data_IF_610471426397
#
_entry.id   IF_610471426397
#
_cell.length_a   1.000
_cell.length_b   1.000
_cell.length_c   1.000
_cell.angle_alpha   90.00
_cell.angle_beta   90.00
_cell.angle_gamma   90.00
#
_symmetry.space_group_name_H-M   'P 1'
#
loop_
_entity.id
_entity.type
_entity.pdbx_description
1 polymer ?
#
# COMPACT_ATOMS: atom_id res chain seq x y z
N UNK A 1 -28.35 -14.26 11.84
CA UNK A 1 -28.69 -12.67 11.76
C UNK A 1 -27.57 -11.80 12.34
N UNK A 2 -26.26 -11.94 11.95
CA UNK A 2 -25.27 -11.30 12.68
C UNK A 2 -24.99 -9.70 12.38
N UNK A 3 -25.86 -8.84 13.32
CA UNK A 3 -25.72 -7.38 13.37
C UNK A 3 -24.60 -6.99 14.08
N UNK A 4 -23.39 -7.48 14.30
CA UNK A 4 -22.64 -6.64 15.46
C UNK A 4 -21.18 -7.13 15.11
N UNK A 5 -20.70 -7.38 13.58
CA UNK A 5 -19.60 -7.28 13.40
C UNK A 5 -18.92 -5.87 12.07
N UNK A 6 -18.44 -5.40 12.68
CA UNK A 6 -17.59 -3.88 12.20
C UNK A 6 -16.27 -4.97 11.39
N UNK A 7 -16.31 -4.50 10.20
CA UNK A 7 -15.21 -5.05 9.14
C UNK A 7 -14.39 -3.68 8.94
N UNK A 8 -12.97 -4.14 9.59
CA UNK A 8 -12.06 -3.30 10.15
C UNK A 8 -11.03 -3.79 8.73
N UNK A 9 -9.85 -2.96 8.27
CA UNK A 9 -8.68 -3.21 7.45
C UNK A 9 -7.69 -4.00 7.94
N UNK A 10 -7.41 -3.96 9.30
CA UNK A 10 -6.50 -4.30 9.92
C UNK A 10 -6.77 -6.09 10.28
N UNK A 11 -5.88 -6.83 10.10
CA UNK A 11 -5.80 -8.56 10.18
C UNK A 11 -5.81 -9.12 11.58
N UNK A 12 -5.20 -7.84 12.69
CA UNK A 12 -5.32 -8.26 14.01
C UNK A 12 -4.75 -6.81 14.66
N UNK A 13 -5.37 -7.13 16.05
CA UNK A 13 -4.80 -5.98 17.03
C UNK A 13 -3.21 -5.76 16.74
N UNK A 14 -2.22 -6.65 16.62
CA UNK A 14 -1.13 -6.44 16.76
C UNK A 14 -0.70 -5.27 15.66
N UNK A 15 -1.48 -5.36 14.74
CA UNK A 15 -1.11 -4.51 12.99
C UNK A 15 -1.79 -2.80 13.43
N UNK A 16 -2.99 -3.47 14.18
CA UNK A 16 -3.44 -2.11 14.81
C UNK A 16 -2.82 -0.81 15.43
N UNK A 17 -2.20 -2.06 17.04
CA UNK A 17 -1.08 -1.40 17.65
C UNK A 17 0.14 -0.70 17.67
N UNK A 18 0.66 -1.54 16.36
CA UNK A 18 1.96 -1.14 15.18
C UNK A 18 1.52 0.55 15.00
N UNK A 19 0.88 0.37 14.20
CA UNK A 19 0.62 1.79 13.56
C UNK A 19 0.03 2.75 14.94
N UNK A 20 -0.83 2.28 15.62
CA UNK A 20 -1.27 3.19 16.74
C UNK A 20 0.34 3.89 17.52
N UNK A 21 0.97 2.82 17.63
CA UNK A 21 2.29 2.96 19.01
C UNK A 21 3.02 4.34 17.71
N UNK A 22 3.21 4.60 16.74
CA UNK A 22 4.60 4.77 15.25
C UNK A 22 3.73 6.12 15.16
N UNK A 23 2.61 6.82 15.37
CA UNK A 23 1.63 7.71 15.10
C UNK A 23 2.69 9.11 15.26
N UNK A 24 3.69 9.09 17.06
CA UNK A 24 4.36 9.85 17.51
C UNK A 24 6.11 9.49 17.38
N UNK A 25 6.19 8.82 16.66
CA UNK A 25 7.24 8.66 16.36
C UNK A 25 8.49 9.43 15.46
N UNK A 26 9.59 9.93 16.34
CA UNK A 26 10.28 10.60 15.42
C UNK A 26 11.57 9.88 14.00
N UNK A 27 11.45 8.76 15.07
CA UNK A 27 11.86 7.60 13.85
C UNK A 27 11.26 7.36 12.32
N UNK A 28 12.15 7.95 11.38
CA UNK A 28 11.71 6.99 10.05
C UNK A 28 11.35 5.89 9.73
N UNK A 29 12.34 5.29 10.12
CA UNK A 29 12.02 3.42 9.74
C UNK A 29 11.09 3.09 10.33
N UNK A 30 10.17 3.23 11.90
CA UNK A 30 9.08 2.93 12.75
C UNK A 30 8.05 3.74 11.75
N UNK A 31 8.37 4.90 11.03
CA UNK A 31 7.23 5.78 10.40
C UNK A 31 6.72 4.96 9.41
N UNK A 32 7.76 4.73 8.39
CA UNK A 32 8.07 3.87 7.16
C UNK A 32 7.25 2.49 7.04
N UNK A 33 7.85 1.50 8.48
CA UNK A 33 7.26 0.12 8.75
C UNK A 33 5.51 0.31 8.81
N UNK A 34 5.16 1.47 9.46
CA UNK A 34 3.60 1.90 9.56
C UNK A 34 2.66 2.22 8.76
N UNK A 35 3.21 2.87 7.75
CA UNK A 35 2.89 3.38 6.57
C UNK A 35 2.92 2.29 5.25
N UNK A 36 3.95 1.14 5.66
CA UNK A 36 3.48 0.32 4.87
C UNK A 36 2.53 -1.03 5.13
N UNK A 37 2.18 -0.73 6.89
CA UNK A 37 1.09 -1.93 7.18
C UNK A 37 -0.03 -0.95 6.95
N UNK A 38 -0.23 0.54 6.94
CA UNK A 38 -1.44 1.01 6.71
C UNK A 38 -1.57 0.57 4.58
N UNK A 39 -0.85 1.28 4.18
CA UNK A 39 -0.90 1.07 2.64
C UNK A 39 -1.84 -0.83 2.68
N UNK A 40 -1.12 -1.60 3.17
CA UNK A 40 -1.48 -3.25 3.04
C UNK A 40 -3.03 -2.98 3.09
N UNK A 41 -3.56 -2.04 4.43
CA UNK A 41 -5.12 -1.74 4.44
C UNK A 41 -5.80 -0.76 3.50
N UNK A 42 -5.20 -0.24 3.25
CA UNK A 42 -6.01 0.39 1.75
C UNK A 42 -6.07 -0.26 0.67
N UNK A 43 -5.24 -1.33 0.50
CA UNK A 43 -5.85 -2.39 -0.29
C UNK A 43 -6.79 -2.99 -0.42
N UNK A 44 -7.04 -3.68 0.82
CA UNK A 44 -8.14 -4.39 1.66
C UNK A 44 -8.95 -4.18 1.33
N UNK A 45 -9.64 -2.74 1.22
CA UNK A 45 -10.92 -2.02 1.34
C UNK A 45 -11.16 -1.19 0.65
N UNK A 46 -12.38 -0.83 -0.37
CA UNK A 46 -12.66 0.30 -0.82
C UNK A 46 -12.29 1.15 -0.22
N UNK A 47 -11.54 2.38 -0.74
CA UNK A 47 -11.24 3.49 0.12
C UNK A 47 -12.74 4.69 0.59
N UNK A 48 -13.85 4.23 0.06
CA UNK A 48 -14.75 5.01 0.60
C UNK A 48 -15.12 4.32 1.71
N UNK A 49 -14.85 3.15 2.32
CA UNK A 49 -15.17 2.67 3.39
C UNK A 49 -14.05 2.54 4.47
N UNK A 50 -12.99 2.83 4.13
CA UNK A 50 -11.95 3.36 4.97
C UNK A 50 -12.41 4.90 6.10
N UNK A 51 -11.94 4.22 7.16
CA UNK A 51 -11.89 5.91 8.14
C UNK A 51 -11.58 6.54 7.69
N UNK A 52 -11.83 7.86 7.67
CA UNK A 52 -10.88 8.87 7.39
C UNK A 52 -9.75 9.43 8.17
N UNK A 53 -10.04 8.84 9.80
CA UNK A 53 -8.39 9.13 10.28
C UNK A 53 -7.51 8.37 9.56
N UNK A 54 -7.86 7.37 9.34
CA UNK A 54 -6.88 6.16 8.59
C UNK A 54 -6.18 6.42 7.49
N UNK A 55 -7.40 7.57 6.57
CA UNK A 55 -6.53 7.65 5.59
C UNK A 55 -5.98 9.20 5.98
N UNK A 56 -6.28 10.28 6.64
CA UNK A 56 -5.27 11.37 7.33
C UNK A 56 -3.99 11.14 7.86
N UNK A 57 -3.98 10.12 8.48
CA UNK A 57 -2.78 9.45 9.57
C UNK A 57 -2.26 8.39 8.07
N UNK A 58 -2.37 7.94 7.49
CA UNK A 58 -1.34 7.39 5.95
C UNK A 58 -0.43 8.64 5.42
N UNK A 59 -1.75 9.25 5.14
CA UNK A 59 -1.20 10.59 3.93
C UNK A 59 -0.62 11.51 4.87
N UNK A 60 -0.92 11.53 6.14
CA UNK A 60 0.43 12.61 6.74
C UNK A 60 1.61 11.71 7.05
N UNK A 61 2.01 10.90 7.02
CA UNK A 61 2.77 9.81 7.37
C UNK A 61 3.64 9.87 5.96
N UNK A 62 2.80 9.46 5.11
CA UNK A 62 3.44 9.72 3.96
C UNK A 62 4.41 11.06 3.53
N UNK A 63 3.86 12.22 4.17
CA UNK A 63 4.40 13.43 3.08
C UNK A 63 5.19 13.46 4.38
N UNK A 64 5.21 13.22 5.54
CA UNK A 64 6.10 12.79 6.54
C UNK A 64 7.95 12.12 5.84
N UNK A 65 7.57 11.38 5.76
CA UNK A 65 8.47 10.26 5.01
C UNK A 65 9.34 11.05 3.82
N UNK A 66 8.63 11.63 2.85
CA UNK A 66 8.77 12.42 1.74
C UNK A 66 9.68 13.75 2.10
N UNK A 67 9.48 14.16 3.66
CA UNK A 67 10.01 15.56 3.69
C UNK A 67 10.12 16.75 3.02
N UNK A 68 8.82 16.69 2.51
CA UNK A 68 9.04 17.51 1.25
C UNK A 68 7.65 18.69 1.36
N UNK A 69 7.91 19.79 1.47
CA UNK A 69 7.12 21.16 2.31
C UNK A 69 5.95 21.19 1.58
N UNK A 70 5.44 20.87 -0.03
CA UNK A 70 4.48 20.69 -0.55
C UNK A 70 3.91 19.34 0.21
N UNK A 71 4.30 18.48 -0.31
CA UNK A 71 3.60 17.06 0.32
C UNK A 71 3.04 17.35 1.48
N UNK A 72 3.79 18.15 2.04
CA UNK A 72 3.20 17.99 3.56
C UNK A 72 2.09 19.31 4.48
N UNK A 73 2.37 20.31 3.37
CA UNK A 73 1.52 21.12 3.07
C UNK A 73 -0.22 20.96 2.68
N UNK A 74 -0.15 19.80 1.42
CA UNK A 74 -1.59 19.33 0.91
C UNK A 74 -1.58 17.93 2.02
N UNK A 75 -1.43 17.44 2.73
CA UNK A 75 -1.56 16.30 3.59
C UNK A 75 -2.40 17.02 4.46
N UNK A 76 -1.64 18.30 4.98
CA UNK A 76 -2.28 18.98 6.43
C UNK A 76 -3.51 19.90 5.72
N UNK A 77 -3.76 20.57 4.70
CA UNK A 77 -4.52 21.12 4.25
C UNK A 77 -5.94 19.82 3.88
N UNK A 78 -5.73 18.55 3.51
CA UNK A 78 -6.50 17.43 3.64
C UNK A 78 -6.79 16.43 4.51
N UNK A 79 -6.05 16.91 5.64
CA UNK A 79 -6.70 16.49 7.02
C UNK A 79 -7.37 17.22 7.54
N UNK A 80 -7.48 18.90 7.70
CA UNK A 80 -8.11 19.47 8.18
C UNK A 80 -9.21 19.52 7.13
N UNK A 81 -9.21 19.44 5.52
CA UNK A 81 -10.75 19.29 4.91
C UNK A 81 -11.55 18.05 5.44
N UNK A 82 -10.82 17.21 5.49
CA UNK A 82 -11.67 15.75 5.90
C UNK A 82 -12.09 15.75 7.03
N UNK A 83 -11.22 15.85 8.23
CA UNK A 83 -11.78 15.98 9.50
C UNK A 83 -12.78 16.75 10.28
N UNK A 84 -13.18 18.23 9.37
CA UNK A 84 -14.07 19.24 9.24
C UNK A 84 -15.14 19.11 8.64
N UNK A 85 -14.98 18.09 7.69
CA UNK A 85 -16.30 17.83 6.95
C UNK A 85 -16.97 16.58 7.09
N UNK A 86 -16.68 15.97 8.29
CA UNK A 86 -17.25 14.52 8.60
C UNK A 86 -18.49 14.26 8.65
N UNK A 87 -18.97 15.22 9.54
CA UNK A 87 -20.32 15.23 10.22
C UNK A 87 -21.38 16.22 9.13
N UNK A 88 -20.85 16.95 8.44
CA UNK A 88 -21.24 17.21 7.22
C UNK A 88 -21.92 16.47 6.12
N UNK A 89 -21.00 15.30 5.40
CA UNK A 89 -20.94 14.67 4.84
C UNK A 89 -21.77 13.49 4.99
N UNK A 90 -21.81 13.02 6.46
CA UNK A 90 -22.43 12.13 7.14
C UNK A 90 -24.12 12.34 7.00
N UNK A 91 -24.45 13.38 7.34
CA UNK A 91 -26.00 14.32 7.50
C UNK A 91 -26.47 14.80 6.36
N UNK A 92 -25.73 14.61 4.88
CA UNK A 92 -26.31 15.09 3.78
C UNK A 92 -26.93 16.47 4.53
N UNK A 93 -26.30 17.56 4.93
CA UNK A 93 -27.03 18.68 4.86
C UNK A 93 -27.16 19.62 3.99
N UNK A 94 -28.43 19.83 3.09
CA UNK A 94 -28.44 20.42 2.19
C UNK A 94 -27.90 22.23 2.04
N UNK A 95 -27.28 22.46 3.31
CA UNK A 95 -26.75 23.77 3.50
C UNK A 95 -25.30 23.33 3.80
N UNK A 96 -24.43 24.23 3.04
CA UNK A 96 -23.12 24.24 2.76
C UNK A 96 -22.89 25.00 4.04
N UNK A 97 -22.09 25.04 5.16
CA UNK A 97 -21.47 25.40 6.31
C UNK A 97 -19.74 25.98 5.47
N UNK A 98 -19.77 26.97 6.11
CA UNK A 98 -18.58 27.55 6.17
C UNK A 98 -16.78 26.61 6.72
N UNK A 99 -15.92 26.58 6.12
CA UNK A 99 -15.11 25.68 6.85
C UNK A 99 -14.15 25.74 8.22
N UNK A 100 -14.13 26.92 8.47
CA UNK A 100 -13.90 27.64 9.88
C UNK A 100 -15.20 27.28 10.94
N UNK A 101 -16.49 27.24 10.68
CA UNK A 101 -17.17 26.69 11.42
C UNK A 101 -17.20 24.90 12.28
N UNK A 102 -17.07 24.51 10.50
CA UNK A 102 -16.76 22.85 10.68
C UNK A 102 -15.44 22.79 11.58
N UNK A 103 -14.65 23.12 11.14
CA UNK A 103 -13.40 22.78 11.79
C UNK A 103 -13.35 23.22 13.53
N UNK A 104 -14.10 24.10 13.73
CA UNK A 104 -14.56 24.58 15.57
C UNK A 104 -15.20 23.32 15.72
N UNK A 105 -16.87 22.80 15.01
CA UNK A 105 -17.08 21.58 15.34
C UNK A 105 -16.38 20.37 16.03
N UNK A 106 -15.33 20.37 14.83
CA UNK A 106 -14.68 19.22 15.21
C UNK A 106 -13.34 19.14 15.68
N UNK A 107 -13.30 20.49 16.55
CA UNK A 107 -12.45 20.71 17.60
C UNK A 107 -10.89 20.56 16.98
N UNK A 108 -11.00 21.11 16.00
CA UNK A 108 -9.41 21.91 15.40
C UNK A 108 -9.54 23.41 15.77
N UNK A 109 -7.97 23.77 16.17
CA UNK A 109 -7.34 25.22 16.29
C UNK A 109 -8.37 26.20 15.14
N UNK A 110 -9.04 27.23 15.37
CA UNK A 110 -9.68 27.90 14.23
C UNK A 110 -8.73 28.66 13.41
N UNK A 111 -7.28 28.89 14.01
CA UNK A 111 -6.18 28.76 12.73
C UNK A 111 -6.19 27.75 11.43
N UNK A 112 -6.35 26.62 11.94
CA UNK A 112 -6.32 25.88 10.95
C UNK A 112 -7.31 26.39 9.75
N UNK A 113 -8.03 26.70 10.01
CA UNK A 113 -9.41 26.77 8.86
C UNK A 113 -8.58 27.88 7.84
N UNK A 114 -8.10 28.72 8.78
CA UNK A 114 -7.11 29.91 7.51
C UNK A 114 -5.96 29.36 7.15
N UNK A 115 -5.37 28.60 7.82
CA UNK A 115 -4.01 27.66 6.89
C UNK A 115 -4.43 27.04 6.10
N UNK A 116 -5.58 25.92 5.90
CA UNK A 116 -6.16 25.32 4.50
C UNK A 116 -6.28 26.06 4.00
N UNK A 117 -6.70 27.82 4.21
CA UNK A 117 -7.05 28.22 2.84
C UNK A 117 -5.97 29.21 1.91
N UNK A 118 -4.83 29.36 3.05
CA UNK A 118 -3.91 30.08 2.89
C UNK A 118 -3.00 29.02 1.68
N UNK A 119 -2.87 27.58 2.53
CA UNK A 119 -2.22 26.48 1.00
C UNK A 119 -3.15 26.21 0.01
N UNK A 120 -4.46 26.47 -0.14
CA UNK A 120 -5.95 26.37 -1.44
C UNK A 120 -5.40 27.53 -2.09
N UNK A 121 -4.85 28.61 -1.81
CA UNK A 121 -4.38 30.09 -2.56
C UNK A 121 -3.46 29.95 -3.00
N UNK A 122 -2.53 28.87 -2.62
CA UNK A 122 -0.78 28.52 -3.03
C UNK A 122 -0.05 29.45 -1.67
N UNK A 123 -0.43 29.90 -0.91
CA UNK A 123 0.83 30.94 0.12
C UNK A 123 1.14 29.17 1.28
N UNK A 124 2.34 28.59 0.66
CA UNK A 124 2.60 27.92 1.02
C UNK A 124 3.41 28.68 2.60
N UNK A 125 3.34 27.94 3.85
CA UNK A 125 4.11 28.29 5.29
C UNK A 125 5.11 27.69 5.38
N UNK A 126 6.02 28.07 6.14
CA UNK A 126 7.46 27.76 6.54
C UNK A 126 7.30 25.85 6.65
N UNK A 127 8.47 24.81 6.53
CA UNK A 127 8.55 23.86 6.74
C UNK A 127 8.59 23.39 8.84
N UNK A 128 8.78 24.74 8.81
CA UNK A 128 8.64 24.28 10.86
C UNK A 128 7.38 25.04 11.21
N UNK A 129 6.49 25.76 10.38
CA UNK A 129 5.53 25.82 10.84
C UNK A 129 4.70 24.70 10.56
N UNK A 130 5.06 23.93 8.98
CA UNK A 130 3.87 22.91 8.59
C UNK A 130 4.48 21.62 9.74
N UNK A 131 5.70 21.42 10.17
CA UNK A 131 6.36 20.23 11.31
C UNK A 131 5.38 20.36 12.44
N UNK A 132 5.37 22.09 13.07
CA UNK A 132 4.64 22.05 14.06
C UNK A 132 3.07 21.53 14.15
N UNK A 133 2.46 22.10 13.26
CA UNK A 133 1.31 21.51 12.63
C UNK A 133 0.98 20.13 12.75
N UNK A 134 1.94 19.21 11.92
CA UNK A 134 2.00 18.10 11.79
C UNK A 134 1.14 17.11 13.34
N UNK A 135 2.41 17.86 14.16
CA UNK A 135 2.28 17.05 15.58
C UNK A 135 0.67 17.71 16.16
N UNK A 136 0.40 18.95 15.83
CA UNK A 136 -1.17 19.10 16.04
C UNK A 136 -1.75 17.74 15.62
N UNK A 137 -1.92 17.71 13.99
CA UNK A 137 -3.06 16.91 13.48
C UNK A 137 -2.83 15.46 13.95
N UNK A 138 -1.28 15.11 14.83
CA UNK A 138 -0.94 13.59 14.91
C UNK A 138 -1.64 13.66 16.07
N UNK A 139 -1.83 14.98 17.05
CA UNK A 139 -2.14 14.46 18.38
C UNK A 139 -4.15 14.64 18.60
N UNK A 140 -4.56 15.25 17.40
CA UNK A 140 -6.25 15.28 16.86
C UNK A 140 -6.41 13.63 16.79
N UNK A 141 -5.46 12.89 15.85
CA UNK A 141 -6.06 11.46 15.43
C UNK A 141 -5.32 10.63 17.15
N UNK A 142 -4.90 11.23 17.74
CA UNK A 142 -4.44 10.27 18.44
C UNK A 142 -5.49 9.19 19.30
N UNK A 143 -7.13 10.52 19.35
CA UNK A 143 -7.84 10.20 20.04
C UNK A 143 -8.90 9.05 19.55
N UNK A 144 -8.48 9.00 18.25
CA UNK A 144 -9.52 8.10 17.17
C UNK A 144 -8.52 6.48 17.55
N UNK A 145 -7.39 7.04 17.41
CA UNK A 145 -6.58 5.33 17.53
C UNK A 145 -6.73 5.07 18.86
N UNK A 146 -6.77 5.97 19.78
CA UNK A 146 -6.98 5.50 21.57
C UNK A 146 -8.09 4.73 21.87
N UNK A 147 -8.99 5.13 21.44
CA UNK A 147 -10.23 5.16 21.16
C UNK A 147 -10.87 3.86 20.54
N UNK A 148 -10.37 3.49 19.57
CA UNK A 148 -10.36 2.30 18.99
C UNK A 148 -9.35 1.12 19.12
N UNK A 149 -8.42 1.64 19.87
CA UNK A 149 -7.24 0.45 20.67
C UNK A 149 -8.57 -0.60 21.47
N UNK A 150 -8.54 -1.92 21.02
CA UNK A 150 -9.09 -2.77 22.19
C UNK A 150 -9.25 -2.60 23.54
N UNK A 151 -9.85 -1.80 24.55
CA UNK A 151 -9.72 -1.42 25.69
C UNK A 151 -10.18 -3.59 25.65
N UNK A 152 -9.31 -4.35 26.71
CA UNK A 152 -9.37 -4.87 27.40
C UNK A 152 -10.86 -6.55 27.50
N UNK A 153 -11.22 -6.21 26.72
CA UNK A 153 -13.19 -6.89 25.88
C UNK A 153 -12.14 -8.04 25.00
N UNK A 154 -11.12 -8.55 24.87
CA UNK A 154 -11.32 -9.96 24.29
C UNK A 154 -9.55 -10.29 25.09
N UNK A 155 -9.63 -10.66 25.83
CA UNK A 155 -8.72 -11.77 27.05
C UNK A 155 -9.43 -12.91 26.81
N UNK A 156 -10.00 -13.29 25.28
CA UNK A 156 -10.46 -14.58 24.77
C UNK A 156 -9.58 -14.55 23.76
N UNK A 157 -8.89 -14.31 22.77
CA UNK A 157 -7.71 -14.48 21.91
C UNK A 157 -6.53 -13.84 22.45
N UNK A 158 -6.24 -14.24 23.57
CA UNK A 158 -5.27 -15.06 23.97
C UNK A 158 -4.71 -16.42 24.02
N UNK A 159 -5.85 -17.13 22.78
CA UNK A 159 -4.95 -17.73 21.98
C UNK A 159 -3.52 -17.21 21.47
N UNK A 160 -2.42 -17.30 22.67
CA UNK A 160 -1.31 -17.04 21.87
C UNK A 160 -0.71 -17.93 20.68
N UNK A 161 -0.35 -17.10 20.02
CA UNK A 161 0.16 -17.15 18.43
C UNK A 161 0.55 -18.35 18.27
N UNK A 162 0.23 -19.21 18.42
CA UNK A 162 0.34 -20.89 18.69
C UNK A 162 1.07 -20.64 16.89
N UNK A 163 1.98 -21.00 16.65
CA UNK A 163 3.30 -21.37 15.46
C UNK A 163 1.95 -22.46 14.67
N UNK A 164 1.05 -22.00 13.91
CA UNK A 164 0.54 -22.96 13.21
C UNK A 164 1.54 -24.25 12.85
N UNK A 165 1.53 -25.43 13.60
CA UNK A 165 1.95 -26.61 12.99
C UNK A 165 1.72 -26.70 11.39
N UNK A 166 2.43 -26.26 10.51
CA UNK A 166 1.99 -26.76 8.78
C UNK A 166 1.95 -28.22 8.66
N UNK A 167 3.04 -28.81 9.40
CA UNK A 167 3.08 -30.35 9.05
C UNK A 167 1.93 -31.08 9.64
N UNK A 168 1.02 -30.89 10.60
CA UNK A 168 0.28 -31.51 11.23
C UNK A 168 -1.45 -30.73 11.08
N UNK A 169 -1.37 -29.18 10.63
CA UNK A 169 -2.40 -28.37 9.91
C UNK A 169 -3.45 -29.37 9.53
N UNK A 170 -4.76 -29.47 9.74
CA UNK A 170 -5.72 -30.18 9.21
C UNK A 170 -6.39 -29.31 8.12
N UNK A 171 -6.41 -30.14 6.62
CA UNK A 171 -6.89 -29.51 5.83
C UNK A 171 -8.41 -28.83 5.92
N UNK A 172 -9.58 -29.61 6.23
CA UNK A 172 -10.60 -29.07 6.65
C UNK A 172 -10.44 -27.76 7.20
N UNK A 173 -9.88 -27.50 8.75
CA UNK A 173 -9.70 -26.45 9.49
C UNK A 173 -9.16 -25.15 8.51
N UNK A 174 -7.79 -25.60 7.78
CA UNK A 174 -7.77 -24.48 7.10
C UNK A 174 -8.65 -23.95 5.62
N UNK A 175 -9.40 -25.11 5.41
CA UNK A 175 -10.48 -24.46 4.54
C UNK A 175 -11.26 -23.86 5.35
N UNK A 176 -12.04 -24.00 6.45
CA UNK A 176 -12.92 -23.12 7.21
C UNK A 176 -12.15 -21.64 7.80
N UNK A 177 -10.84 -21.90 7.89
CA UNK A 177 -10.31 -20.72 8.17
C UNK A 177 -10.08 -19.87 7.14
N UNK A 178 -9.99 -20.26 5.97
CA UNK A 178 -9.86 -19.36 4.35
C UNK A 178 -11.59 -18.80 4.40
N UNK A 179 -12.27 -18.86 4.88
CA UNK A 179 -13.62 -18.93 4.84
C UNK A 179 -13.90 -17.83 5.88
N UNK A 180 -13.28 -17.18 6.28
CA UNK A 180 -13.01 -15.95 7.37
C UNK A 180 -11.98 -15.24 6.71
N UNK A 181 -12.77 -13.64 6.29
CA UNK A 181 -11.19 -12.92 5.66
C UNK A 181 -10.62 -12.84 6.76
N UNK A 182 -10.64 -12.94 8.12
CA UNK A 182 -9.61 -12.08 9.16
C UNK A 182 -8.85 -13.69 9.39
N UNK A 183 -9.47 -14.91 9.47
CA UNK A 183 -8.54 -15.97 9.86
C UNK A 183 -7.73 -16.56 8.57
N UNK A 184 -8.42 -16.32 7.79
CA UNK A 184 -7.54 -16.28 6.41
C UNK A 184 -6.47 -15.51 6.02
N UNK A 185 -6.21 -14.09 6.46
CA UNK A 185 -4.94 -13.54 6.58
C UNK A 185 -4.03 -13.85 7.78
N UNK A 186 -4.71 -14.20 8.91
CA UNK A 186 -3.74 -15.07 9.92
C UNK A 186 -3.03 -15.95 9.43
N UNK A 187 -3.56 -17.21 8.61
CA UNK A 187 -3.38 -18.17 7.99
C UNK A 187 -1.99 -17.97 6.81
N UNK A 188 -2.50 -16.61 5.59
CA UNK A 188 -1.87 -16.46 5.12
C UNK A 188 -0.12 -15.98 5.47
N UNK A 189 -0.27 -15.64 6.01
CA UNK A 189 0.57 -14.64 6.67
C UNK A 189 1.98 -15.81 7.77
N UNK A 190 1.13 -16.58 8.81
CA UNK A 190 1.54 -17.73 9.03
C UNK A 190 2.59 -18.84 8.12
N UNK A 191 1.79 -18.89 7.09
CA UNK A 191 2.34 -19.77 6.07
C UNK A 191 3.31 -19.40 5.59
N UNK A 192 3.27 -17.72 5.21
CA UNK A 192 4.67 -16.99 4.27
C UNK A 192 5.72 -17.12 5.71
N UNK A 193 5.51 -17.02 6.91
CA UNK A 193 6.56 -17.56 8.07
C UNK A 193 7.07 -18.71 7.58
N UNK A 194 6.63 -20.12 7.60
CA UNK A 194 6.29 -21.31 7.82
C UNK A 194 7.18 -21.16 6.57
N UNK A 195 6.56 -20.72 5.36
CA UNK A 195 7.64 -20.96 3.90
C UNK A 195 9.48 -20.64 4.15
N UNK A 196 8.85 -19.56 4.62
CA UNK A 196 10.57 -18.68 5.06
C UNK A 196 11.23 -19.65 5.42
N UNK A 197 11.03 -19.93 6.83
CA UNK A 197 11.82 -20.92 7.43
C UNK A 197 12.46 -22.02 7.05
N UNK A 198 11.26 -22.82 5.87
CA UNK A 198 12.08 -23.94 5.02
C UNK A 198 13.25 -23.49 4.43
N UNK A 199 13.05 -22.56 3.49
CA UNK A 199 14.57 -22.41 2.70
C UNK A 199 15.43 -22.32 3.50
N UNK A 200 15.67 -22.02 5.06
CA UNK A 200 16.82 -21.88 5.98
C UNK A 200 17.57 -22.97 6.18
N UNK A 201 16.29 -24.36 6.19
CA UNK A 201 16.97 -25.53 6.43
C UNK A 201 17.17 -26.15 5.33
N UNK A 202 17.49 -25.92 4.23
CA UNK A 202 18.04 -26.37 3.37
C UNK A 202 16.96 -27.01 2.29
N UNK A 203 15.33 -27.10 2.24
CA UNK A 203 14.12 -28.16 2.41
C UNK A 203 13.86 -27.57 0.73
N UNK A 204 14.43 -26.46 0.37
CA UNK A 204 13.65 -25.93 -1.35
C UNK A 204 13.86 -27.25 -2.57
N UNK A 205 14.52 -28.36 -2.06
CA UNK A 205 14.49 -29.33 -2.94
C UNK A 205 12.86 -29.63 -4.21
N UNK A 206 12.24 -29.70 -5.02
CA UNK A 206 11.26 -30.14 -5.81
C UNK A 206 10.62 -30.56 -4.82
N UNK A 207 11.25 -32.02 -4.57
CA UNK A 207 11.15 -33.14 -3.73
C UNK A 207 10.34 -32.25 -2.51
N UNK A 208 10.19 -31.97 -2.01
CA UNK A 208 9.54 -31.40 -0.56
C UNK A 208 8.30 -30.24 -0.66
N UNK A 209 8.61 -30.07 -1.97
CA UNK A 209 7.11 -29.34 -2.55
C UNK A 209 5.94 -30.46 -2.47
N UNK A 210 5.95 -31.57 -2.17
CA UNK A 210 5.05 -32.15 -2.23
C UNK A 210 3.50 -32.62 -0.99
N UNK A 211 4.21 -32.10 0.09
CA UNK A 211 3.47 -31.69 1.04
C UNK A 211 2.96 -30.61 1.01
N UNK A 212 3.76 -29.88 0.87
CA UNK A 212 3.26 -28.14 0.50
C UNK A 212 2.14 -28.06 -0.67
N UNK A 213 1.66 -28.88 -1.34
CA UNK A 213 1.31 -29.04 -3.01
C UNK A 213 0.29 -28.94 -2.17
N UNK A 214 -0.40 -29.73 -0.84
CA UNK A 214 -2.00 -29.84 -0.78
C UNK A 214 -2.31 -29.06 -0.34
N UNK A 215 -1.77 -27.75 0.89
CA UNK A 215 -1.81 -26.62 1.50
C UNK A 215 -1.66 -25.36 -0.12
N UNK A 216 -1.46 -26.05 -0.65
CA UNK A 216 -1.28 -24.73 -2.07
C UNK A 216 -2.77 -24.91 -3.19
N UNK A 217 -3.24 -26.23 -2.86
CA UNK A 217 -3.96 -26.33 -3.96
C UNK A 217 -5.78 -26.14 -2.99
N UNK A 218 -5.60 -25.57 -1.81
CA UNK A 218 -6.71 -25.45 -1.21
C UNK A 218 -6.50 -23.91 -1.09
N UNK A 219 -5.47 -23.24 -0.83
CA UNK A 219 -4.95 -21.51 -1.33
C UNK A 219 -5.86 -21.53 -2.35
N UNK A 220 -5.18 -22.23 -3.52
CA UNK A 220 -6.04 -22.22 -4.90
C UNK A 220 -7.03 -22.00 -5.21
N UNK A 221 -7.75 -23.52 -4.60
CA UNK A 221 -9.56 -23.58 -4.50
C UNK A 221 -10.59 -22.16 -4.00
N UNK A 222 -9.49 -21.50 -2.91
CA UNK A 222 -9.70 -20.46 -1.74
C UNK A 222 -9.83 -19.13 -2.52
N UNK A 223 -8.97 -19.20 -3.86
CA UNK A 223 -8.81 -17.91 -4.60
C UNK A 223 -7.82 -17.07 -3.59
N UNK A 224 -6.95 -17.57 -2.71
CA UNK A 224 -5.95 -16.97 -2.41
C UNK A 224 -4.58 -17.00 -2.60
N UNK A 225 -4.18 -17.52 -3.54
CA UNK A 225 -2.94 -17.57 -4.18
C UNK A 225 -2.21 -16.22 -4.02
N UNK A 226 -2.54 -15.20 -4.73
CA UNK A 226 -1.99 -13.89 -5.18
C UNK A 226 -1.99 -13.60 -3.81
N UNK A 227 -2.65 -13.83 -2.49
CA UNK A 227 -2.25 -12.87 -1.51
C UNK A 227 -0.78 -13.97 -0.50
N UNK A 228 -0.88 -15.30 -0.92
CA UNK A 228 0.04 -16.10 -0.61
C UNK A 228 1.73 -15.93 -1.22
N UNK A 229 1.85 -15.24 -2.43
CA UNK A 229 2.49 -14.78 -3.10
C UNK A 229 3.03 -13.00 -2.81
N UNK A 230 1.51 -12.55 -2.40
CA UNK A 230 2.15 -11.17 -1.94
C UNK A 230 2.65 -11.23 -0.89
N UNK A 231 2.43 -11.70 0.33
CA UNK A 231 3.17 -11.94 1.39
C UNK A 231 4.62 -12.61 1.17
N UNK A 232 4.83 -13.50 0.00
CA UNK A 232 6.66 -13.45 0.05
C UNK A 232 6.98 -12.22 -0.41
N UNK A 233 6.64 -11.49 -1.11
CA UNK A 233 7.28 -10.20 -1.50
C UNK A 233 7.03 -9.06 -0.65
N UNK A 234 6.29 -8.62 0.31
CA UNK A 234 6.55 -7.89 1.27
C UNK A 234 7.48 -8.46 2.69
N UNK A 235 7.44 -9.66 2.54
CA UNK A 235 8.64 -10.54 3.86
C UNK A 235 10.24 -10.38 3.21
N UNK A 236 10.50 -9.72 1.89
CA UNK A 236 11.55 -9.73 1.55
C UNK A 236 12.63 -8.66 2.27
N UNK A 237 13.66 -8.79 2.50
CA UNK A 237 14.30 -8.03 3.32
C UNK A 237 15.69 -7.84 2.99
N UNK A 238 16.53 -6.59 3.36
CA UNK A 238 17.66 -6.28 2.89
C UNK A 238 19.01 -7.31 3.13
N UNK A 239 18.17 -8.04 3.88
CA UNK A 239 19.33 -9.10 4.86
C UNK A 239 19.82 -10.21 4.17
N UNK A 240 21.20 -10.54 3.85
CA UNK A 240 21.67 -11.93 3.14
C UNK A 240 20.61 -13.53 3.16
N UNK A 241 20.00 -13.36 4.66
CA UNK A 241 19.51 -14.44 4.76
C UNK A 241 17.73 -15.02 4.69
N UNK A 242 17.46 -15.12 3.66
CA UNK A 242 16.19 -14.53 3.33
C UNK A 242 15.21 -15.49 2.66
N UNK A 243 14.49 -16.33 3.51
CA UNK A 243 13.75 -16.97 2.53
C UNK A 243 12.37 -16.70 1.71
N UNK A 244 11.94 -15.58 2.29
CA UNK A 244 11.15 -14.81 1.88
C UNK A 244 11.37 -14.49 0.62
N UNK A 245 13.03 -13.96 0.14
CA UNK A 245 13.69 -13.73 -1.32
C UNK A 245 13.58 -15.06 -2.02
N UNK A 246 13.83 -16.40 -1.86
CA UNK A 246 13.58 -17.19 -2.23
C UNK A 246 12.35 -17.76 -2.96
N UNK A 247 10.82 -17.58 -2.13
CA UNK A 247 9.81 -17.49 -2.28
C UNK A 247 9.19 -16.81 -2.85
N UNK A 248 9.66 -15.48 -3.18
CA UNK A 248 9.22 -14.50 -4.03
C UNK A 248 9.78 -15.07 -5.33
N UNK A 249 11.12 -15.50 -5.48
CA UNK A 249 11.33 -15.49 -6.87
C UNK A 249 10.76 -16.90 -7.35
N UNK A 250 10.48 -18.07 -6.64
CA UNK A 250 9.95 -18.93 -6.93
C UNK A 250 8.68 -18.44 -7.38
N UNK A 251 7.70 -17.79 -6.75
CA UNK A 251 6.46 -17.17 -7.31
C UNK A 251 6.97 -16.13 -8.73
N UNK A 252 7.89 -15.10 -8.62
CA UNK A 252 7.86 -14.70 -9.84
C UNK A 252 8.19 -15.82 -11.19
N UNK A 253 9.18 -16.71 -10.86
CA UNK A 253 9.21 -17.33 -12.08
C UNK A 253 7.95 -18.26 -12.73
N UNK A 254 7.00 -18.52 -11.54
CA UNK A 254 5.61 -19.19 -11.82
C UNK A 254 4.81 -18.44 -12.63
N UNK A 255 4.54 -17.05 -11.87
CA UNK A 255 4.08 -15.54 -13.04
C UNK A 255 5.01 -15.84 -14.26
N UNK A 256 5.90 -15.61 -14.57
CA UNK A 256 6.59 -15.56 -15.87
C UNK A 256 6.15 -17.21 -16.69
N UNK A 257 6.35 -18.05 -15.92
CA UNK A 257 5.75 -19.29 -17.08
C UNK A 257 4.53 -19.61 -17.22
N UNK A 258 3.92 -19.42 -16.29
CA UNK A 258 2.10 -19.05 -16.81
C UNK A 258 1.70 -18.21 -17.88
N UNK A 259 2.75 -16.68 -18.14
CA UNK A 259 2.68 -15.80 -19.14
C UNK A 259 3.05 -16.84 -20.60
N UNK A 260 4.53 -16.97 -20.24
CA UNK A 260 4.93 -17.62 -21.46
C UNK A 260 4.64 -18.83 -21.84
N UNK A 261 3.58 -19.37 -21.73
CA UNK A 261 3.02 -21.13 -21.62
C UNK A 261 4.20 -22.34 -21.45
N UNK A 262 4.89 -21.57 -20.20
CA UNK A 262 5.94 -22.75 -19.36
C UNK A 262 5.14 -23.14 -18.30
N UNK A 263 6.35 -24.39 -17.82
CA UNK A 263 5.85 -24.86 -16.72
C UNK A 263 7.36 -24.44 -15.47
N UNK A 264 6.52 -24.26 -14.29
CA UNK A 264 7.77 -23.89 -13.31
C UNK A 264 7.18 -25.02 -11.82
N UNK A 265 8.09 -24.91 -10.84
CA UNK A 265 7.80 -25.47 -9.64
C UNK A 265 6.04 -24.98 -9.31
N UNK A 266 5.89 -23.78 -9.41
CA UNK A 266 4.45 -23.60 -8.70
C UNK A 266 3.37 -22.87 -9.87
N UNK A 267 3.65 -23.16 -11.02
CA UNK A 267 2.89 -22.57 -12.01
C UNK A 267 1.69 -22.88 -12.01
N UNK A 268 1.24 -24.42 -11.82
CA UNK A 268 0.38 -24.87 -11.90
C UNK A 268 -1.03 -24.57 -10.26
N UNK A 269 -0.60 -23.64 -9.75
CA UNK A 269 -1.07 -23.09 -9.04
C UNK A 269 -1.91 -21.87 -9.06
N UNK A 270 -0.85 -21.02 -10.06
CA UNK A 270 -1.66 -19.72 -11.07
C UNK A 270 -2.32 -19.88 -11.95
N UNK A 271 -3.53 -18.90 -11.73
CA UNK A 271 -4.29 -18.91 -13.09
C UNK A 271 -3.91 -17.47 -14.39
N UNK A 272 -4.18 -17.86 -15.12
CA UNK A 272 -4.06 -16.36 -16.50
C UNK A 272 -4.50 -15.50 -16.18
N UNK A 273 -5.62 -15.47 -15.46
CA UNK A 273 -6.78 -14.18 -14.58
C UNK A 273 -5.91 -13.45 -13.51
N UNK A 274 -4.93 -14.62 -12.64
CA UNK A 274 -3.90 -14.22 -11.62
C UNK A 274 -2.50 -12.90 -12.31
N UNK A 275 -2.65 -12.81 -13.70
CA UNK A 275 -1.21 -12.19 -14.27
C UNK A 275 -1.69 -10.52 -13.80
N UNK A 276 -3.63 -10.47 -14.13
CA UNK A 276 -3.85 -9.32 -14.34
C UNK A 276 -4.16 -8.54 -13.09
N UNK A 277 -4.41 -9.48 -12.33
CA UNK A 277 -5.34 -9.25 -10.73
C UNK A 277 -4.30 -9.03 -10.09
N UNK A 278 -2.95 -9.75 -9.98
CA UNK A 278 -1.75 -9.39 -8.96
C UNK A 278 -1.57 -8.19 -8.99
N UNK A 279 -1.59 -7.71 -7.87
CA UNK A 279 -0.69 -6.09 -7.84
C UNK A 279 0.87 -6.01 -7.63
N UNK A 280 1.11 -6.13 -8.28
CA UNK A 280 2.73 -5.49 -8.93
C UNK A 280 3.29 -4.92 -8.95
N UNK A 281 2.50 -3.63 -8.53
CA UNK A 281 2.91 -2.19 -8.12
C UNK A 281 3.45 -2.08 -6.69
N UNK A 282 2.26 -2.65 -5.41
CA UNK A 282 3.01 -2.85 -4.43
C UNK A 282 4.55 -3.94 -4.48
N UNK A 283 4.65 -4.64 -5.09
CA UNK A 283 5.67 -5.56 -4.50
C UNK A 283 6.86 -4.73 -5.15
N UNK A 284 6.57 -3.87 -6.37
CA UNK A 284 7.93 -3.16 -7.44
C UNK A 284 8.54 -2.20 -6.17
N UNK A 285 7.62 -1.34 -5.32
CA UNK A 285 7.63 -0.39 -4.52
C UNK A 285 8.61 -0.86 -3.32
N UNK A 286 8.02 -2.03 -2.67
CA UNK A 286 8.68 -2.65 -1.69
C UNK A 286 10.12 -3.01 -2.05
N UNK A 287 10.05 -3.97 -2.93
CA UNK A 287 12.00 -4.32 -3.22
C UNK A 287 12.50 -3.25 -3.57
N UNK A 288 12.31 -2.04 -4.00
CA UNK A 288 12.73 -0.89 -4.33
C UNK A 288 13.42 0.34 -2.52
N UNK A 289 12.16 -0.54 -1.58
CA UNK A 289 12.73 0.16 -0.34
C UNK A 289 13.04 -0.69 0.24
N UNK A 290 13.67 -2.06 -0.09
CA UNK A 290 14.56 -2.77 0.74
C UNK A 290 15.81 -3.51 -0.28
N UNK A 291 16.17 -2.06 -1.70
CA UNK A 291 17.42 -2.93 -2.38
C UNK A 291 18.27 -3.41 -1.74
N UNK A 292 18.92 -4.28 -2.58
CA UNK A 292 20.08 -5.11 -2.30
C UNK A 292 20.22 -5.58 -3.59
N UNK A 293 21.66 -6.14 -3.54
CA UNK A 293 22.55 -6.93 -4.87
C UNK A 293 21.82 -8.17 -5.07
N UNK A 294 21.36 -8.90 -4.02
CA UNK A 294 20.32 -9.96 -4.74
C UNK A 294 18.57 -8.95 -5.05
N UNK A 295 18.34 -8.28 -4.32
CA UNK A 295 16.64 -8.03 -5.19
C UNK A 295 17.09 -7.14 -6.62
N UNK A 296 18.33 -6.92 -6.83
CA UNK A 296 18.57 -6.31 -7.95
C UNK A 296 18.21 -7.37 -9.02
N UNK A 297 18.42 -8.77 -8.77
CA UNK A 297 18.27 -9.97 -9.85
C UNK A 297 16.74 -10.48 -10.13
N UNK A 298 16.03 -9.76 -9.16
CA UNK A 298 14.57 -10.19 -9.58
C UNK A 298 13.73 -9.28 -9.92
N UNK A 299 14.42 -7.49 -9.76
CA UNK A 299 13.54 -6.82 -10.35
C UNK A 299 13.66 -6.28 -11.52
N UNK A 300 14.19 -6.91 -12.86
CA UNK A 300 13.99 -6.95 -14.23
C UNK A 300 12.26 -7.89 -14.58
N UNK A 301 12.72 -8.68 -13.69
CA UNK A 301 11.21 -9.80 -13.99
C UNK A 301 10.42 -8.96 -13.57
N UNK A 302 10.29 -8.02 -12.34
CA UNK A 302 9.21 -7.75 -12.04
C UNK A 302 8.41 -6.85 -12.55
N UNK A 303 9.49 -5.80 -13.06
CA UNK A 303 9.19 -4.74 -14.05
C UNK A 303 8.32 -4.83 -15.39
N UNK A 304 8.99 -5.73 -15.46
CA UNK A 304 8.15 -6.83 -16.82
C UNK A 304 7.19 -7.18 -16.78
N UNK A 305 6.60 -8.38 -15.50
CA UNK A 305 5.01 -8.23 -15.49
C UNK A 305 4.32 -7.00 -14.30
N UNK A 306 5.14 -5.90 -14.33
CA UNK A 306 4.37 -4.66 -14.06
C UNK A 306 3.83 -3.78 -15.12
N UNK A 307 5.09 -4.00 -16.12
CA UNK A 307 5.32 -3.07 -17.22
C UNK A 307 5.27 -3.89 -18.37
N UNK A 308 4.30 -4.91 -18.95
CA UNK A 308 4.91 -5.89 -20.24
C UNK A 308 5.01 -5.07 -21.81
N UNK A 309 4.37 -4.28 -21.88
CA UNK A 309 5.19 -2.62 -22.81
C UNK A 309 6.28 -1.80 -22.74
N UNK A 310 7.11 -1.70 -21.48
CA UNK A 310 8.08 -0.90 -21.34
C UNK A 310 9.23 -1.50 -22.25
N UNK A 311 9.41 -0.08 -23.12
CA UNK A 311 10.80 -0.63 -24.10
C UNK A 311 12.09 -1.08 -23.07
N UNK A 312 13.11 -2.03 -23.75
CA UNK A 312 14.57 -2.40 -23.32
C UNK A 312 15.27 -1.33 -22.58
N UNK A 313 15.21 -0.11 -23.43
CA UNK A 313 16.07 1.07 -23.06
C UNK A 313 15.55 1.55 -21.97
N UNK A 314 14.50 1.67 -22.08
CA UNK A 314 13.96 2.47 -20.56
C UNK A 314 14.22 1.18 -19.76
N UNK A 315 13.44 0.26 -19.61
CA UNK A 315 14.21 -0.94 -18.68
C UNK A 315 15.40 -0.54 -17.95
N UNK A 316 16.14 -0.66 -19.01
CA UNK A 316 17.89 -0.60 -18.42
C UNK A 316 18.33 0.88 -17.85
N UNK A 317 17.26 2.00 -18.36
CA UNK A 317 17.41 3.75 -17.26
C UNK A 317 16.82 3.24 -16.21
N UNK A 318 15.64 2.27 -15.63
CA UNK A 318 15.20 2.40 -14.77
C UNK A 318 15.66 1.42 -13.64
N UNK A 319 16.78 0.20 -14.00
CA UNK A 319 17.07 -0.29 -13.22
C UNK A 319 18.82 -0.09 -12.54
N UNK A 320 18.86 1.14 -13.85
CA UNK A 320 20.40 2.23 -13.49
C UNK A 320 20.22 2.70 -12.55
N UNK A 321 18.83 3.37 -12.19
CA UNK A 321 18.58 4.39 -11.00
C UNK A 321 18.16 3.73 -9.93
N UNK A 322 18.12 2.30 -10.11
CA UNK A 322 18.10 1.41 -8.41
C UNK A 322 19.43 0.87 -7.82
N UNK A 323 20.10 0.74 -8.88
CA UNK A 323 21.35 0.10 -8.30
C UNK A 323 22.77 1.57 -7.39
N UNK A 324 21.97 2.62 -8.07
CA UNK A 324 23.52 3.58 -7.43
C UNK A 324 22.98 4.16 -6.01
N UNK A 325 21.98 3.83 -5.40
CA UNK A 325 21.51 4.32 -3.98
C UNK A 325 21.14 5.40 -3.71
N UNK A 326 21.80 6.64 -5.02
CA UNK A 326 21.53 7.90 -4.82
C UNK A 326 20.16 8.32 -5.30
N UNK A 327 19.24 9.61 -4.78
CA UNK A 327 18.55 10.57 -5.21
C UNK A 327 18.79 10.62 -7.02
N UNK A 328 18.06 10.57 -7.58
CA UNK A 328 18.66 10.90 -9.12
C UNK A 328 19.41 12.04 -9.04
N UNK A 329 20.51 12.35 -9.89
CA UNK A 329 21.54 13.58 -9.96
C UNK A 329 21.45 12.91 -11.23
N UNK A 330 21.11 12.97 -12.43
CA UNK A 330 21.36 13.17 -14.18
C UNK A 330 21.57 14.14 -14.43
N UNK A 331 23.50 14.21 -14.19
CA UNK A 331 24.05 14.94 -15.33
C UNK A 331 24.26 14.75 -16.64
N UNK A 332 23.59 15.84 -17.19
CA UNK A 332 23.17 16.11 -19.10
C UNK A 332 24.50 15.31 -19.54
N UNK A 333 24.46 14.31 -20.36
CA UNK A 333 24.87 14.00 -21.53
C UNK A 333 24.42 13.67 -22.20
N UNK A 334 24.50 13.67 -23.50
CA UNK A 334 24.06 13.83 -24.70
C UNK A 334 22.34 13.66 -25.05
N UNK A 335 21.50 14.89 -25.15
CA UNK A 335 20.39 14.92 -26.17
C UNK A 335 20.80 14.08 -27.09
N UNK A 336 19.35 13.06 -27.54
CA UNK A 336 19.41 12.36 -28.56
C UNK A 336 17.66 11.65 -27.80
N UNK A 337 16.91 11.83 -28.46
CA UNK A 337 15.56 11.83 -28.65
C UNK A 337 15.09 11.32 -27.20
N UNK A 338 15.31 11.68 -26.13
CA UNK A 338 13.63 11.23 -25.34
C UNK A 338 13.45 12.53 -24.75
N UNK A 339 12.15 12.72 -25.31
CA UNK A 339 11.36 13.66 -24.42
C UNK A 339 10.69 13.38 -23.30
N UNK A 340 11.17 12.86 -22.11
CA UNK A 340 10.98 12.47 -21.04
C UNK A 340 11.83 12.86 -19.98
N UNK A 341 10.69 14.10 -18.80
CA UNK A 341 11.79 14.35 -18.14
C UNK A 341 11.13 13.31 -16.43
N UNK A 342 12.11 12.69 -15.81
CA UNK A 342 12.10 12.34 -15.03
C UNK A 342 12.08 13.31 -13.75
N UNK A 343 10.77 13.32 -13.14
CA UNK A 343 11.15 14.40 -11.89
C UNK A 343 11.72 14.07 -11.04
N UNK A 344 12.56 15.02 -10.33
CA UNK A 344 13.68 14.23 -9.51
C UNK A 344 13.34 14.00 -7.99
N UNK A 345 11.90 14.56 -8.02
CA UNK A 345 10.69 14.65 -6.60
C UNK A 345 9.72 13.18 -6.38
N UNK A 346 9.69 12.83 -7.78
CA UNK A 346 9.00 11.55 -7.48
C UNK A 346 9.13 10.06 -7.38
N UNK A 347 9.36 9.04 -6.91
CA UNK A 347 10.14 8.27 -6.76
C UNK A 347 9.03 7.02 -8.33
N UNK A 348 10.08 6.60 -8.97
CA UNK A 348 9.83 6.51 -10.34
C UNK A 348 8.93 5.33 -10.67
N UNK A 349 8.91 4.81 -9.52
CA UNK A 349 7.69 3.39 -9.75
C UNK A 349 6.54 4.43 -9.15
N UNK A 350 6.31 5.30 -8.49
CA UNK A 350 4.77 5.76 -8.56
C UNK A 350 3.92 6.55 -9.71
N UNK A 351 5.29 6.57 -11.02
CA UNK A 351 4.02 6.95 -11.73
C UNK A 351 4.22 5.54 -12.93
N UNK A 352 2.94 6.05 -13.69
CA UNK A 352 2.21 4.96 -14.47
C UNK A 352 3.09 5.88 -15.62
N UNK A 353 4.03 4.37 -15.58
CA UNK A 353 4.78 4.16 -17.30
C UNK A 353 4.31 4.05 -17.94
N UNK A 354 4.53 4.93 -18.81
CA UNK A 354 3.69 4.89 -20.44
C UNK A 354 2.33 6.36 -20.52
N UNK A 355 1.93 6.88 -19.57
CA UNK A 355 1.55 7.91 -19.71
C UNK A 355 2.23 9.54 -19.89
N UNK A 356 2.23 9.88 -21.24
CA UNK A 356 2.24 10.97 -21.16
C UNK A 356 1.28 12.33 -20.67
N UNK A 357 1.71 12.88 -19.69
CA UNK A 357 1.57 13.98 -19.49
C UNK A 357 1.12 14.83 -20.82
N UNK A 358 -0.01 14.53 -21.84
CA UNK A 358 -0.20 15.90 -22.46
C UNK A 358 0.32 17.37 -22.28
N UNK A 359 1.59 17.34 -22.73
CA UNK A 359 2.08 18.75 -22.06
C UNK A 359 1.16 19.71 -23.63
N UNK A 360 0.59 19.37 -24.16
CA UNK A 360 -0.16 20.52 -25.15
C UNK A 360 -1.49 20.75 -24.69
N UNK A 361 -1.55 21.97 -24.22
CA UNK A 361 -3.28 22.55 -23.99
C UNK A 361 -3.50 22.63 -22.64
N UNK A 362 -2.81 22.76 -21.42
CA UNK A 362 -2.87 23.96 -20.15
C UNK A 362 -3.53 25.38 -21.01
N UNK A 363 -3.38 25.75 -21.97
CA UNK A 363 -3.92 27.37 -21.51
C UNK A 363 -4.67 27.55 -20.54
N UNK A 364 -5.16 28.23 -19.67
CA UNK A 364 -6.31 28.49 -18.62
C UNK A 364 -6.85 29.41 -19.19
N UNK A 365 -7.54 29.45 -20.17
CA UNK A 365 -8.57 29.77 -21.46
C UNK A 365 -10.21 29.74 -20.69
N UNK A 366 -10.79 30.65 -20.44
CA UNK A 366 -12.08 30.60 -19.37
C UNK A 366 -13.46 30.55 -20.50
N UNK A 367 -13.18 29.42 -21.58
CA UNK A 367 -13.91 29.76 -22.54
C UNK A 367 -14.30 27.98 -22.75
N UNK A 368 -14.43 27.14 -22.12
CA UNK A 368 -14.48 26.02 -22.08
C UNK A 368 -14.79 24.98 -20.77
N UNK A 369 -15.85 25.78 -20.29
CA UNK A 369 -16.89 25.06 -19.36
C UNK A 369 -17.71 24.53 -20.08
N UNK A 370 -17.35 23.43 -20.60
CA UNK A 370 -18.93 22.56 -21.12
C UNK A 370 -19.00 21.51 -20.39
N UNK A 371 -19.45 21.36 -19.80
CA UNK A 371 -20.21 19.76 -19.16
C UNK A 371 -20.16 18.76 -20.57
N UNK A 372 -20.08 17.41 -20.20
CA UNK A 372 -20.85 16.43 -21.07
C UNK A 372 -22.26 16.55 -21.33
N UNK A 373 -22.98 17.24 -22.29
CA UNK A 373 -24.16 17.04 -22.22
C UNK A 373 -24.55 15.20 -22.05
N UNK A 374 -25.82 15.36 -21.97
CA UNK A 374 -26.69 14.08 -22.07
C UNK A 374 -26.49 13.15 -21.20
N UNK A 375 -27.20 13.05 -20.07
CA UNK A 375 -28.05 11.75 -19.25
C UNK A 375 -28.89 10.93 -20.61
N UNK A 376 -28.79 9.81 -20.80
CA UNK A 376 -29.82 9.32 -20.99
C UNK A 376 -31.37 9.35 -20.91
N UNK A 377 -32.10 9.89 -21.28
CA UNK A 377 -33.81 10.33 -21.22
C UNK A 377 -34.33 8.72 -20.46
N UNK A 378 -34.42 8.79 -19.25
CA UNK A 378 -35.53 7.74 -18.65
C UNK A 378 -37.07 8.28 -18.75
N UNK A 379 -37.96 7.07 -19.42
CA UNK A 379 -39.17 7.29 -19.82
C UNK A 379 -40.02 6.97 -19.09
N UNK A 380 -41.08 7.37 -17.97
CA UNK A 380 -42.18 7.56 -18.53
C UNK A 380 -42.42 8.43 -17.60
#
# INVERSE_FOLDING_TARGET
>A
MYVHKRVVPWSCVSEYEKVASSLKSSDLLVLKEAVMVMRVWLCRVNVSKIPRSVLCTYELMVARLEQSTPALALAIMRFISLASSEDQDRLRSPQAMPVSSLARKAGLPDWMSDLRNDIAHGHLPTHAFLDATYSVCIDWLEEFWRCNLPEAEMCSVDNIQKEIDWNHYPPEKLTEDLDSPLQARMVEQSFGTYASGLTKSGCLEPRNLHSLKKILRIFKHKNRICDVALNAFFRVTSSDDDGAFQWAKLWLAAFLAVRDGKDSALSEFIRPCDLTTFEWRPCLEHLCSVFSPKVSTILPAVLELCHPKLPACRRDAVLGLCGVGQKPSLKRTHESTCKWKLERSVQWWRLPIGVFPNCNHATSGRRNQGFPHQDPQVGR
#
